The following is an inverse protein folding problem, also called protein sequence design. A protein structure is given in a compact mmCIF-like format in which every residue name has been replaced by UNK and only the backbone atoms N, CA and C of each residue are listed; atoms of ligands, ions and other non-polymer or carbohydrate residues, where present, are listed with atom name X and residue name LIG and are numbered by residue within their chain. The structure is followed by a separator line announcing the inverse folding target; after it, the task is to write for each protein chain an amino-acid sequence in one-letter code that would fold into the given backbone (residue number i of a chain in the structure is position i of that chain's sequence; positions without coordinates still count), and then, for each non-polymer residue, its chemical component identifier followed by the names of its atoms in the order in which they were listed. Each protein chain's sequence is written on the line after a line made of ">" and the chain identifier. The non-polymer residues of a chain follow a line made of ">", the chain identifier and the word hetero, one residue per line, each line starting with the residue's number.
data_IF_677117104019
#
_entry.id   IF_677117104019
#
_cell.length_a   1.000
_cell.length_b   1.000
_cell.length_c   1.000
_cell.angle_alpha   90.00
_cell.angle_beta   90.00
_cell.angle_gamma   90.00
#
_symmetry.space_group_name_H-M   'P 1'
#
loop_
_entity.id
_entity.type
_entity.pdbx_description
1 polymer ?
#
# COMPACT_ATOMS: atom_id res chain seq x y z
N UNK A 1 -22.50 -27.22 23.42
CA UNK A 1 -21.19 -26.96 23.51
C UNK A 1 -21.27 -27.00 22.01
N UNK A 2 -20.71 -25.68 21.51
CA UNK A 2 -19.96 -25.39 20.41
C UNK A 2 -18.81 -26.24 19.91
N UNK A 3 -19.20 -26.27 18.38
CA UNK A 3 -17.87 -26.96 17.06
C UNK A 3 -17.88 -25.62 16.69
N UNK A 4 -16.90 -24.83 16.33
CA UNK A 4 -16.15 -24.41 15.78
C UNK A 4 -16.21 -24.70 14.49
N UNK A 5 -16.53 -24.60 13.66
CA UNK A 5 -15.87 -24.67 12.14
C UNK A 5 -14.82 -23.90 11.34
N UNK A 6 -13.14 -24.44 12.15
CA UNK A 6 -12.15 -23.92 11.39
C UNK A 6 -12.31 -23.62 9.53
N UNK A 7 -12.76 -22.88 9.05
CA UNK A 7 -12.12 -22.45 7.83
C UNK A 7 -11.22 -21.87 7.31
N UNK A 8 -10.60 -23.02 7.19
CA UNK A 8 -8.75 -22.57 6.43
C UNK A 8 -9.29 -22.10 5.36
N UNK A 9 -9.57 -20.51 5.21
CA UNK A 9 -8.80 -20.06 4.14
C UNK A 9 -7.70 -20.09 3.74
N UNK A 10 -7.16 -21.16 2.49
CA UNK A 10 -5.74 -20.61 2.20
C UNK A 10 -5.67 -19.55 1.68
N UNK A 11 -4.70 -19.00 2.16
CA UNK A 11 -4.15 -17.78 1.92
C UNK A 11 -3.76 -18.05 0.17
N UNK A 12 -4.03 -17.85 -0.81
CA UNK A 12 -3.55 -17.84 -2.02
C UNK A 12 -2.45 -16.54 -2.31
N UNK A 13 -1.22 -16.98 -1.99
CA UNK A 13 -0.35 -16.26 -2.09
C UNK A 13 0.28 -16.20 -3.97
N UNK A 14 -0.96 -15.13 -4.10
CA UNK A 14 -0.08 -14.60 -5.87
C UNK A 14 1.08 -14.45 -5.52
N UNK A 15 2.11 -14.84 -5.86
CA UNK A 15 3.80 -14.61 -6.42
C UNK A 15 3.45 -13.44 -7.34
N UNK A 16 3.18 -12.43 -7.08
CA UNK A 16 3.02 -11.02 -7.78
C UNK A 16 4.94 -11.26 -8.36
N UNK A 17 5.48 -11.13 -9.58
CA UNK A 17 6.52 -11.25 -10.04
C UNK A 17 7.06 -9.96 -9.48
N UNK A 18 7.84 -9.97 -8.46
CA UNK A 18 8.55 -8.73 -8.22
C UNK A 18 9.90 -8.60 -9.53
N UNK A 19 9.43 -6.89 -9.56
CA UNK A 19 10.28 -6.36 -10.45
C UNK A 19 11.56 -5.93 -10.11
N UNK A 20 12.66 -7.06 -10.08
CA UNK A 20 13.94 -6.66 -10.00
C UNK A 20 14.46 -5.40 -10.69
N UNK A 21 14.18 -4.16 -9.71
CA UNK A 21 14.65 -3.14 -10.38
C UNK A 21 14.51 -1.97 -8.99
N UNK A 22 15.06 -1.11 -8.84
CA UNK A 22 15.66 -0.25 -8.07
C UNK A 22 14.91 0.67 -7.35
N UNK A 23 13.52 0.26 -7.48
CA UNK A 23 12.25 1.08 -6.86
C UNK A 23 11.75 0.48 -5.21
N UNK A 24 10.73 0.80 -4.77
CA UNK A 24 10.74 0.49 -3.35
C UNK A 24 10.15 -0.68 -3.19
N UNK A 25 10.88 -1.55 -2.31
CA UNK A 25 10.37 -2.44 -1.90
C UNK A 25 8.60 -2.55 -2.08
N UNK A 26 8.10 -4.08 -1.21
CA UNK A 26 6.64 -3.38 -0.95
C UNK A 26 6.99 -3.15 0.34
N UNK A 27 7.63 -3.38 1.66
CA UNK A 27 7.57 -2.79 2.67
C UNK A 27 8.22 -1.27 2.76
N UNK A 28 8.44 -0.89 2.19
CA UNK A 28 8.97 0.66 1.78
C UNK A 28 7.49 1.45 1.02
N UNK A 29 7.10 0.57 0.11
CA UNK A 29 5.44 0.99 -0.55
C UNK A 29 4.25 0.72 0.98
N UNK A 30 3.65 0.27 1.69
CA UNK A 30 3.63 0.02 2.63
C UNK A 30 3.58 1.10 3.70
N UNK A 31 5.31 1.35 3.93
CA UNK A 31 5.58 2.64 4.75
C UNK A 31 4.76 4.05 4.30
N UNK A 32 5.40 4.24 3.15
CA UNK A 32 4.94 5.24 2.15
C UNK A 32 3.76 5.60 2.24
N UNK A 33 2.96 5.00 1.85
CA UNK A 33 1.33 4.47 2.11
C UNK A 33 0.81 4.70 3.39
N UNK A 34 1.37 4.34 4.28
CA UNK A 34 1.11 4.47 5.97
C UNK A 34 1.13 5.93 6.08
N UNK A 35 2.17 6.82 5.65
CA UNK A 35 2.58 8.30 6.19
C UNK A 35 1.77 8.87 5.54
N UNK A 36 1.67 8.48 4.14
CA UNK A 36 0.20 9.12 3.49
C UNK A 36 -1.07 9.74 4.42
N UNK A 37 -1.36 8.16 4.41
CA UNK A 37 -2.75 8.13 5.30
C UNK A 37 -2.51 9.04 6.64
N UNK A 38 -1.97 9.00 7.54
CA UNK A 38 -1.50 9.66 8.39
C UNK A 38 -1.31 10.72 8.46
N UNK A 39 -0.61 11.55 7.57
CA UNK A 39 -0.83 12.73 7.00
C UNK A 39 -1.95 13.77 6.68
N UNK A 40 -3.24 12.87 6.41
CA UNK A 40 -4.02 12.99 5.29
C UNK A 40 -5.34 13.09 6.33
N UNK A 41 -5.20 12.43 7.67
CA UNK A 41 -6.01 11.99 8.38
C UNK A 41 -5.65 12.37 10.19
N UNK A 42 -4.77 11.13 10.37
CA UNK A 42 -4.48 11.17 11.80
C UNK A 42 -3.22 10.05 12.32
N UNK A 43 -2.30 10.54 13.40
CA UNK A 43 -1.29 9.18 13.83
C UNK A 43 -1.89 7.79 13.85
N UNK A 44 -2.73 7.99 14.39
CA UNK A 44 -3.22 6.39 14.91
C UNK A 44 -3.95 5.98 13.35
N UNK A 45 -3.94 6.38 12.63
CA UNK A 45 -4.49 5.11 11.26
C UNK A 45 -3.58 4.50 10.95
N UNK A 46 -4.19 3.36 10.64
CA UNK A 46 -3.66 1.87 10.47
C UNK A 46 -4.16 1.14 8.88
N UNK A 47 -2.98 0.30 8.31
CA UNK A 47 -3.20 -0.49 7.40
C UNK A 47 -3.75 -1.87 7.78
N UNK A 48 -5.04 -2.46 7.39
CA UNK A 48 -5.37 -3.83 7.53
C UNK A 48 -5.11 -4.61 6.86
N UNK A 49 -4.83 -4.15 5.60
CA UNK A 49 -4.71 -5.14 4.67
C UNK A 49 -4.21 -4.17 3.08
N UNK A 50 -2.67 -4.60 2.84
CA UNK A 50 -2.15 -3.63 1.72
C UNK A 50 -1.84 -4.73 0.70
N UNK A 51 -1.87 -4.21 -0.40
CA UNK A 51 -1.49 -5.08 -1.95
C UNK A 51 -0.98 -3.85 -2.90
N UNK A 52 0.07 -4.23 -3.95
CA UNK A 52 0.67 -3.14 -4.70
C UNK A 52 0.90 -4.08 -5.54
N UNK A 53 0.58 -3.45 -6.91
CA UNK A 53 0.62 -4.39 -8.70
C UNK A 53 1.81 -3.72 -8.98
N UNK A 54 0.87 -3.54 -10.78
CA UNK A 54 2.05 -2.65 -11.39
C UNK A 54 2.49 -1.76 -11.42
N UNK A 55 3.53 -1.53 -11.57
CA UNK A 55 4.92 -0.80 -11.41
C UNK A 55 5.59 -0.36 -12.33
N UNK A 56 5.32 1.35 -12.44
CA UNK A 56 5.94 1.83 -13.91
C UNK A 56 6.44 3.16 -13.34
N UNK A 57 8.09 2.95 -13.96
CA UNK A 57 9.18 4.04 -13.72
C UNK A 57 8.88 5.32 -14.12
N UNK A 58 8.66 6.38 -13.52
CA UNK A 58 8.90 7.46 -14.50
C UNK A 58 10.41 8.15 -14.57
N UNK A 59 10.10 8.60 -16.26
CA UNK A 59 11.63 8.90 -17.34
C UNK A 59 12.39 9.72 -16.04
N UNK A 60 13.60 10.04 -15.81
CA UNK A 60 14.38 11.22 -15.51
C UNK A 60 14.05 11.38 -13.64
N UNK A 61 13.04 10.77 -12.64
CA UNK A 61 13.42 10.71 -11.60
C UNK A 61 13.27 9.40 -10.55
N UNK A 62 13.69 9.52 -9.48
CA UNK A 62 13.49 8.13 -8.36
C UNK A 62 11.50 8.45 -7.97
N UNK A 63 10.99 8.65 -9.13
CA UNK A 63 9.36 8.04 -8.99
C UNK A 63 8.90 7.09 -9.51
N UNK A 64 8.17 6.36 -9.26
CA UNK A 64 7.17 4.93 -9.74
C UNK A 64 6.07 5.24 -9.31
N UNK A 65 5.09 4.87 -10.29
CA UNK A 65 3.64 4.91 -9.85
C UNK A 65 3.27 3.37 -10.19
N UNK A 66 2.25 2.69 -9.24
CA UNK A 66 1.66 1.68 -8.56
C UNK A 66 0.44 1.63 -8.37
N UNK A 67 -0.04 0.45 -8.97
CA UNK A 67 -2.01 0.36 -8.08
C UNK A 67 -1.55 -0.17 -6.85
N UNK A 68 -2.33 0.62 -5.87
CA UNK A 68 -2.47 0.03 -4.27
C UNK A 68 -4.06 -0.60 -4.21
N UNK A 69 -3.63 -1.24 -3.57
CA UNK A 69 -5.16 -1.86 -2.82
C UNK A 69 -4.79 -1.91 -1.45
N UNK A 70 -5.68 -0.94 -0.46
CA UNK A 70 -5.67 -1.47 0.93
C UNK A 70 -7.17 -0.77 1.60
N UNK A 71 -6.92 -1.98 3.15
CA UNK A 71 -8.23 -1.33 3.96
C UNK A 71 -7.04 -0.67 5.25
N UNK A 72 -8.24 0.60 5.40
CA UNK A 72 -7.41 1.61 6.56
C UNK A 72 -8.31 1.89 7.43
N UNK A 73 -8.01 2.07 8.41
CA UNK A 73 -8.83 2.40 9.53
C UNK A 73 -7.96 3.54 9.82
N UNK A 74 -8.87 4.78 10.34
CA UNK A 74 -8.45 5.97 9.99
C UNK A 74 -9.20 6.75 11.40
N UNK A 75 -9.44 7.86 11.92
CA UNK A 75 -10.08 8.79 12.74
C UNK A 75 -11.30 7.78 13.37
N UNK A 76 -11.33 6.67 14.01
CA UNK A 76 -11.83 6.16 14.45
C UNK A 76 -13.21 5.18 13.77
N UNK A 77 -13.19 4.97 12.40
CA UNK A 77 -13.54 4.70 11.29
C UNK A 77 -12.58 3.61 10.75
N UNK A 78 -13.30 2.72 9.90
CA UNK A 78 -13.21 1.76 8.91
C UNK A 78 -12.85 2.06 7.37
N UNK A 79 -12.58 2.58 6.88
CA UNK A 79 -12.22 3.40 5.26
C UNK A 79 -12.53 2.20 4.40
N UNK A 80 -12.59 0.77 4.36
CA UNK A 80 -12.33 -0.30 3.85
C UNK A 80 -11.54 0.16 2.62
N UNK A 81 -11.47 -0.24 1.11
CA UNK A 81 -10.84 0.16 0.56
C UNK A 81 -10.92 1.40 -0.84
N UNK A 82 -11.40 2.34 0.49
CA UNK A 82 -11.68 3.43 -0.31
C UNK A 82 -10.71 4.08 -0.83
N UNK A 83 -9.12 3.74 -0.44
CA UNK A 83 -8.45 4.54 -1.23
C UNK A 83 -7.63 3.60 -1.67
N UNK A 84 -8.00 2.53 -2.67
CA UNK A 84 -7.65 1.74 -3.50
C UNK A 84 -7.18 2.68 -4.89
N UNK A 85 -6.34 2.78 -5.59
CA UNK A 85 -5.99 3.68 -6.50
C UNK A 85 -4.74 3.47 -6.77
N UNK A 86 -4.21 4.62 -7.71
CA UNK A 86 -3.14 4.45 -8.05
C UNK A 86 -2.22 5.79 -7.56
N UNK A 87 -0.69 5.51 -7.20
CA UNK A 87 0.10 6.19 -6.26
C UNK A 87 1.25 6.11 -6.97
N UNK A 88 2.01 7.72 -7.09
CA UNK A 88 3.18 7.79 -7.35
C UNK A 88 4.08 8.01 -6.17
N UNK A 89 5.48 7.23 -5.56
CA UNK A 89 6.22 6.92 -4.96
C UNK A 89 7.41 7.58 -5.27
N UNK A 90 7.81 8.62 -4.48
CA UNK A 90 9.05 9.16 -4.73
C UNK A 90 9.79 9.07 -3.83
N UNK A 91 11.44 8.79 -4.28
CA UNK A 91 12.21 8.52 -2.82
C UNK A 91 12.86 10.13 -2.79
N UNK A 92 12.25 10.72 -1.62
CA UNK A 92 13.19 12.21 -1.31
C UNK A 92 13.84 11.62 -0.02
N UNK A 93 15.42 11.86 0.03
CA UNK A 93 16.02 12.13 1.02
C UNK A 93 16.34 10.76 1.68
N UNK A 94 16.60 9.64 0.93
CA UNK A 94 16.64 8.51 1.10
C UNK A 94 15.60 7.35 1.46
N UNK A 95 14.02 8.21 0.90
CA UNK A 95 12.87 7.54 2.33
C UNK A 95 11.99 8.15 0.66
N UNK A 96 11.31 6.48 0.60
CA UNK A 96 10.10 6.51 0.07
C UNK A 96 8.75 7.83 0.34
N UNK A 97 8.02 8.39 -0.68
CA UNK A 97 6.72 8.81 -0.22
C UNK A 97 6.09 9.47 -1.20
N UNK A 98 4.76 9.21 -0.73
CA UNK A 98 4.08 9.68 -2.06
C UNK A 98 3.74 10.61 -2.08
N UNK A 99 3.96 11.22 -3.51
CA UNK A 99 3.87 12.62 -3.89
C UNK A 99 2.90 12.89 -4.94
N UNK A 100 1.63 11.94 -5.07
CA UNK A 100 0.85 11.98 -6.05
C UNK A 100 -0.17 10.74 -6.08
N UNK A 101 -1.85 11.13 -5.97
CA UNK A 101 -2.41 10.17 -6.54
C UNK A 101 -2.81 10.00 -7.85
N UNK A 102 -3.11 9.59 -9.08
CA UNK A 102 -3.29 9.27 -10.07
C UNK A 102 -4.48 10.03 -10.68
N UNK A 103 -5.45 8.44 -9.50
CA UNK A 103 -6.72 8.13 -10.08
C UNK A 103 -7.11 7.34 -8.63
#
# INVERSE_FOLDING_TARGET
>A
MSKARFAVIGTLIVSLVACSGSGPSQDDRQSAFLLYVQDNSNDKAKIEDFESGKFVKAEGAPSYTCDVSAKVEALGQDFGSQMDGVYTFTEIGGKWKITGRVH
#
